data_IF_684823036582
#
_entry.id   IF_684823036582
#
_cell.length_a   1.000
_cell.length_b   1.000
_cell.length_c   1.000
_cell.angle_alpha   90.00
_cell.angle_beta   90.00
_cell.angle_gamma   90.00
#
_symmetry.space_group_name_H-M   'P 1'
#
loop_
_entity.id
_entity.type
_entity.pdbx_description
1 polymer ?
#
# COMPACT_ATOMS: atom_id res chain seq x y z
N UNK A 1 -9.64 22.39 4.31
CA UNK A 1 -9.08 20.88 3.89
C UNK A 1 -7.55 20.64 4.72
N UNK A 2 -7.50 19.43 5.46
CA UNK A 2 -6.28 18.79 5.68
C UNK A 2 -4.88 18.96 4.44
N UNK A 3 -3.77 19.08 4.30
CA UNK A 3 -2.81 18.52 3.08
C UNK A 3 -2.97 17.16 3.78
N UNK A 4 -1.95 16.60 3.00
CA UNK A 4 -1.34 14.85 3.38
C UNK A 4 -0.22 14.83 4.35
N UNK A 5 0.26 16.05 4.88
CA UNK A 5 1.31 15.90 5.96
C UNK A 5 0.60 16.14 7.38
N UNK A 6 -0.57 16.77 7.45
CA UNK A 6 -1.65 17.22 8.09
C UNK A 6 -2.16 16.24 8.55
N UNK A 7 -2.71 14.92 7.35
CA UNK A 7 -3.52 13.91 8.00
C UNK A 7 -2.87 13.09 8.40
N UNK A 8 -1.30 12.90 7.84
CA UNK A 8 -0.46 11.63 8.20
C UNK A 8 -0.47 12.27 10.01
N UNK A 9 -0.12 13.02 10.28
CA UNK A 9 0.37 13.80 11.89
C UNK A 9 -1.23 13.64 12.40
N UNK A 10 -2.03 13.72 12.20
CA UNK A 10 -3.64 13.45 12.77
C UNK A 10 -3.83 12.18 12.84
N UNK A 11 -3.57 11.45 12.04
CA UNK A 11 -4.01 10.23 12.07
C UNK A 11 -2.89 9.15 13.26
N UNK A 12 -1.36 9.41 12.94
CA UNK A 12 -0.35 9.27 14.20
C UNK A 12 -1.17 9.51 15.26
N UNK A 13 -1.56 10.75 15.59
CA UNK A 13 -2.28 10.81 16.67
C UNK A 13 -2.88 10.69 17.48
N UNK A 14 -4.08 10.09 16.36
CA UNK A 14 -5.50 9.95 17.24
C UNK A 14 -5.78 8.53 16.86
N UNK A 15 -5.13 7.95 15.69
CA UNK A 15 -5.70 6.60 15.13
C UNK A 15 -7.09 6.94 14.28
N UNK A 16 -7.81 8.06 14.34
CA UNK A 16 -9.01 8.02 13.08
C UNK A 16 -9.00 7.23 11.72
N UNK A 17 -9.89 6.40 12.08
CA UNK A 17 -10.11 5.23 10.47
C UNK A 17 -10.43 6.06 9.60
N UNK A 18 -11.55 7.01 9.32
CA UNK A 18 -11.52 8.25 8.63
C UNK A 18 -10.44 8.45 7.86
N UNK A 19 -9.63 9.50 8.32
CA UNK A 19 -8.35 9.45 8.25
C UNK A 19 -7.51 8.65 7.78
N UNK A 20 -7.06 7.34 8.26
CA UNK A 20 -7.34 6.53 7.35
C UNK A 20 -7.22 5.57 6.44
N UNK A 21 -8.80 5.70 6.03
CA UNK A 21 -9.25 5.45 4.84
C UNK A 21 -8.74 6.66 3.69
N UNK A 22 -8.75 7.67 4.20
CA UNK A 22 -8.20 8.65 2.92
C UNK A 22 -7.02 8.61 2.42
N UNK A 23 -5.95 8.37 3.89
CA UNK A 23 -4.71 8.02 3.01
C UNK A 23 -4.62 6.78 2.27
N UNK A 24 -5.50 5.63 2.35
CA UNK A 24 -5.42 4.53 1.90
C UNK A 24 -6.18 4.70 0.58
N UNK A 25 -7.18 5.10 0.48
CA UNK A 25 -7.98 5.70 -1.09
C UNK A 25 -6.76 6.60 -1.62
N UNK A 26 -6.09 7.65 -1.24
CA UNK A 26 -5.47 8.20 -2.00
C UNK A 26 -3.80 7.67 -2.64
N UNK A 27 -3.63 5.96 -2.39
CA UNK A 27 -2.99 5.97 -2.57
C UNK A 27 -3.20 4.34 -3.39
N UNK A 28 -4.20 4.29 -3.78
CA UNK A 28 -4.84 2.91 -4.09
C UNK A 28 -4.47 3.00 -5.70
N UNK A 29 -4.14 4.24 -6.52
CA UNK A 29 -3.31 4.13 -7.86
C UNK A 29 -2.18 3.71 -7.37
N UNK A 30 -1.16 3.77 -6.47
CA UNK A 30 0.12 3.49 -7.00
C UNK A 30 0.14 2.26 -6.55
N UNK A 31 -1.03 1.20 -5.62
CA UNK A 31 -0.50 -0.53 -5.87
C UNK A 31 -1.12 -0.87 -6.92
N UNK A 32 -2.33 -0.26 -8.19
CA UNK A 32 -2.08 -0.73 -9.72
C UNK A 32 -1.38 -0.60 -10.41
N UNK A 33 -0.30 0.73 -9.82
CA UNK A 33 0.71 0.75 -10.86
C UNK A 33 1.83 -0.29 -10.62
N UNK A 34 2.37 -0.67 -9.43
CA UNK A 34 2.76 -1.62 -9.14
C UNK A 34 2.52 -2.76 -9.67
N UNK A 35 1.44 -3.57 -9.39
CA UNK A 35 0.73 -4.54 -10.10
C UNK A 35 0.66 -4.28 -11.72
N UNK A 36 0.53 -3.45 -12.06
CA UNK A 36 0.86 -3.30 -14.02
C UNK A 36 2.19 -3.85 -13.89
N UNK A 37 3.19 -3.47 -13.28
CA UNK A 37 4.48 -3.48 -13.68
C UNK A 37 5.29 -4.87 -13.32
N UNK A 38 4.40 -5.62 -12.57
CA UNK A 38 4.64 -7.13 -11.48
C UNK A 38 4.25 -8.18 -12.29
N UNK A 39 3.06 -7.75 -12.89
CA UNK A 39 2.27 -8.77 -13.91
C UNK A 39 2.49 -9.16 -15.28
N UNK A 40 3.57 -8.79 -16.13
CA UNK A 40 3.88 -8.85 -16.97
C UNK A 40 5.12 -9.87 -16.95
N UNK A 41 5.94 -10.28 -15.25
CA UNK A 41 6.50 -11.08 -15.02
C UNK A 41 6.21 -12.32 -14.70
N UNK A 42 4.53 -12.67 -14.19
CA UNK A 42 3.97 -13.51 -13.60
C UNK A 42 3.43 -14.94 -14.62
N UNK A 43 2.89 -15.48 -14.25
CA UNK A 43 1.87 -16.68 -15.07
C UNK A 43 0.64 -15.83 -15.35
N UNK A 44 0.15 -16.62 -16.88
CA UNK A 44 -1.27 -15.83 -17.11
C UNK A 44 -2.31 -16.43 -16.43
N UNK A 45 -1.96 -17.28 -15.61
CA UNK A 45 -2.96 -18.03 -14.69
C UNK A 45 -3.26 -17.15 -13.46
N UNK A 46 -2.26 -15.60 -13.49
CA UNK A 46 -2.54 -15.18 -12.11
C UNK A 46 -3.52 -13.82 -12.60
N UNK A 47 -4.52 -13.57 -12.16
CA UNK A 47 -5.50 -12.44 -12.05
C UNK A 47 -5.21 -11.08 -11.74
N UNK A 48 -5.06 -10.13 -12.42
CA UNK A 48 -4.59 -8.94 -12.11
C UNK A 48 -5.12 -8.48 -11.08
N UNK A 49 -6.79 -8.37 -10.48
CA UNK A 49 -7.63 -8.21 -9.59
C UNK A 49 -7.17 -8.61 -8.24
N UNK A 50 -6.90 -10.18 -8.17
CA UNK A 50 -6.01 -11.01 -7.41
C UNK A 50 -5.12 -9.80 -7.03
N UNK A 51 -3.78 -9.70 -7.34
CA UNK A 51 -2.87 -9.08 -7.07
C UNK A 51 -2.79 -7.35 -6.84
N UNK A 52 -4.11 -7.11 -7.03
CA UNK A 52 -4.48 -5.52 -6.63
C UNK A 52 -5.02 -5.93 -5.20
N UNK A 53 -5.65 -6.96 -4.79
CA UNK A 53 -6.47 -7.01 -3.35
C UNK A 53 -5.13 -7.63 -2.36
N UNK A 54 -4.38 -8.04 -3.05
CA UNK A 54 -2.95 -8.28 -1.82
C UNK A 54 -1.78 -7.39 -2.22
N UNK A 55 -1.81 -6.38 -3.28
CA UNK A 55 -1.23 -5.58 -2.91
C UNK A 55 -1.95 -4.00 -1.75
N UNK A 56 -3.49 -4.17 -1.95
CA UNK A 56 -3.71 -3.45 -0.98
C UNK A 56 -3.57 -3.49 0.38
N UNK A 57 -3.55 -4.93 0.59
CA UNK A 57 -3.21 -5.72 2.34
C UNK A 57 -1.70 -4.88 2.59
N UNK A 58 -0.87 -5.03 1.65
CA UNK A 58 0.48 -4.00 1.93
C UNK A 58 0.17 -2.68 2.04
N UNK A 59 -0.58 -2.02 1.63
CA UNK A 59 -0.82 -0.72 1.43
C UNK A 59 -1.31 -0.38 2.93
N UNK A 60 -2.46 -1.12 3.53
CA UNK A 60 -2.69 -0.62 5.26
C UNK A 60 -2.23 -1.08 5.93
N UNK A 61 -0.86 -1.99 5.45
CA UNK A 61 -0.10 -2.69 6.98
C UNK A 61 1.11 -1.24 6.69
N UNK A 62 1.16 -0.96 5.48
CA UNK A 62 2.35 0.14 5.32
C UNK A 62 1.53 1.53 6.33
N UNK A 63 0.41 2.27 5.59
CA UNK A 63 -0.39 3.32 6.42
C UNK A 63 -0.34 2.80 8.16
N UNK A 64 -0.05 2.29 8.51
CA UNK A 64 -0.34 2.07 9.86
C UNK A 64 1.08 1.82 10.21
N UNK A 65 2.21 1.45 9.75
CA UNK A 65 3.45 1.43 9.96
C UNK A 65 4.45 2.73 9.77
N UNK A 66 4.32 3.59 9.01
CA UNK A 66 5.08 4.39 8.14
C UNK A 66 5.24 5.72 9.76
N UNK A 67 6.68 5.30 9.71
CA UNK A 67 7.25 6.45 10.56
C UNK A 67 7.68 7.51 10.11
N UNK A 68 6.65 8.93 10.77
CA UNK A 68 7.16 10.13 10.06
C UNK A 68 8.26 10.68 10.22
N UNK A 69 8.99 10.20 11.46
CA UNK A 69 10.07 10.42 11.51
C UNK A 69 11.42 10.02 10.87
N UNK A 70 10.97 9.21 9.84
CA UNK A 70 12.24 8.27 9.08
C UNK A 70 12.37 9.41 7.74
N UNK A 71 13.46 9.48 7.40
CA UNK A 71 13.71 10.10 6.12
C UNK A 71 13.91 9.17 4.65
N UNK A 72 12.24 8.93 4.80
CA UNK A 72 12.26 8.20 3.74
C UNK A 72 10.77 8.96 3.36
N UNK A 73 10.13 8.81 1.88
CA UNK A 73 8.87 9.20 1.78
C UNK A 73 8.15 7.65 1.75
N UNK A 74 6.11 7.97 2.42
CA UNK A 74 5.34 7.21 2.07
C UNK A 74 5.55 6.36 0.62
N UNK A 75 5.59 6.89 -0.07
CA UNK A 75 5.28 6.30 -1.58
C UNK A 75 6.80 4.90 -1.91
N UNK A 76 7.72 5.78 -1.12
CA UNK A 76 8.59 4.58 -1.56
C UNK A 76 8.88 3.50 0.00
N UNK A 77 8.27 3.67 0.57
CA UNK A 77 8.06 3.04 1.75
C UNK A 77 7.41 1.81 1.25
N UNK A 78 5.87 2.48 0.61
CA UNK A 78 4.46 1.73 0.49
C UNK A 78 4.79 0.91 -0.78
N UNK A 79 5.46 1.01 -1.55
CA UNK A 79 6.32 0.00 -2.94
C UNK A 79 6.58 -1.13 -2.21
N UNK A 80 7.86 -0.98 -1.50
CA UNK A 80 8.29 -2.01 -1.07
C UNK A 80 7.43 -3.06 -0.31
N UNK A 81 6.32 -2.33 0.67
CA UNK A 81 5.43 -3.00 1.36
C UNK A 81 3.91 -3.75 0.29
N UNK A 82 3.70 -3.26 -1.04
CA UNK A 82 2.86 -3.69 -1.60
C UNK A 82 3.24 -4.73 -2.13
N UNK A 83 4.84 -4.61 -3.06
CA UNK A 83 5.51 -5.73 -3.54
C UNK A 83 5.93 -6.95 -2.71
N UNK A 84 5.93 -6.60 -1.00
CA UNK A 84 6.29 -7.70 -0.72
C UNK A 84 5.19 -8.39 -0.31
N UNK A 85 4.08 -8.03 -0.31
CA UNK A 85 2.51 -8.40 0.28
C UNK A 85 1.99 -9.32 -1.24
N UNK A 86 2.38 -8.73 -2.39
CA UNK A 86 1.85 -9.57 -3.22
C UNK A 86 3.24 -11.13 -3.36
N UNK A 87 4.12 -10.81 -3.11
CA UNK A 87 4.90 -12.19 -3.25
C UNK A 87 4.83 -13.12 -2.04
N UNK A 88 4.20 -12.44 -0.87
CA UNK A 88 4.06 -13.45 0.22
C UNK A 88 2.39 -14.25 0.07
N UNK A 89 1.56 -13.60 -0.58
CA UNK A 89 0.62 -14.31 -1.26
C UNK A 89 0.89 -15.29 -1.86
N UNK A 90 1.57 -14.75 -3.15
CA UNK A 90 1.71 -15.73 -4.47
C UNK A 90 2.18 -16.80 -3.53
N UNK A 91 3.12 -16.76 -2.98
CA UNK A 91 3.96 -18.39 -2.52
C UNK A 91 2.80 -18.63 -1.46
N UNK A 92 2.39 -18.34 -0.80
CA UNK A 92 1.38 -19.42 0.37
C UNK A 92 0.39 -19.80 -0.69
N UNK A 93 0.21 -19.60 -2.09
CA UNK A 93 -0.90 -20.56 -2.77
C UNK A 93 -0.06 -21.17 -3.44
N UNK A 94 0.87 -21.67 -3.17
CA UNK A 94 1.70 -22.78 -4.09
C UNK A 94 1.19 -24.34 -3.13
#
# INVERSE_FOLDING_TARGET
MLDERQLWIEYKRSGNLKIREQLVVKYIPLVKYVVGKMITNLPKSVEYDDLVEYGIIGLLDAVEKFDLNKEITFKTYAVTRVRGSIYDELRSQD
#
